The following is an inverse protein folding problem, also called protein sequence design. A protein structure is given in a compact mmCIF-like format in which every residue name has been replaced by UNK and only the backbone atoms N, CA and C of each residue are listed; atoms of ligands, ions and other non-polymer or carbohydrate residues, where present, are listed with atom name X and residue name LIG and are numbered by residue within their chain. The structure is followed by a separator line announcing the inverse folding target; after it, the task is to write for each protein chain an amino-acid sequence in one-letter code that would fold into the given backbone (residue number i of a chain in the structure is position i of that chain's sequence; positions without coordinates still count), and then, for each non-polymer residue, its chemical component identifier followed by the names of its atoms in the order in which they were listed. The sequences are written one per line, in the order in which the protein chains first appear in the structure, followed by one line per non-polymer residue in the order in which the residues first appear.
data_IF_969220360548
#
_entry.id   IF_969220360548
#
_cell.length_a   1.000
_cell.length_b   1.000
_cell.length_c   1.000
_cell.angle_alpha   90.00
_cell.angle_beta   90.00
_cell.angle_gamma   90.00
#
_symmetry.space_group_name_H-M   'P 1'
#
loop_
_entity.id
_entity.type
_entity.pdbx_description
1 polymer ?
#
# COMPACT_ATOMS: atom_id res chain seq x y z
N UNK A 1 -13.62 18.52 16.40
CA UNK A 1 -12.67 18.54 15.76
C UNK A 1 -12.64 19.78 15.11
N UNK A 2 -11.55 20.86 15.46
CA UNK A 2 -11.52 21.89 14.68
C UNK A 2 -11.46 22.86 13.42
N UNK A 3 -11.68 21.53 12.49
CA UNK A 3 -11.43 21.87 10.74
C UNK A 3 -10.25 22.23 10.99
N UNK A 4 -9.06 21.75 11.22
CA UNK A 4 -7.75 21.59 10.98
C UNK A 4 -7.35 20.52 10.54
N UNK A 5 -7.87 20.25 8.49
CA UNK A 5 -6.78 18.92 8.50
C UNK A 5 -5.38 18.74 8.00
N UNK A 6 -5.11 19.79 7.88
CA UNK A 6 -3.65 19.87 7.32
C UNK A 6 -2.91 19.56 8.49
N UNK A 7 -3.01 20.26 9.51
CA UNK A 7 -2.84 20.30 10.69
C UNK A 7 -2.34 18.78 11.44
N UNK A 8 -3.52 18.39 11.79
CA UNK A 8 -3.78 16.67 11.91
C UNK A 8 -2.78 16.29 11.05
N UNK A 9 -2.94 15.74 9.77
CA UNK A 9 -1.91 15.11 8.93
C UNK A 9 -0.70 14.78 9.17
N UNK A 10 -0.05 16.55 9.59
CA UNK A 10 1.27 16.68 9.86
C UNK A 10 1.71 16.06 10.94
N UNK A 11 0.90 16.02 11.94
CA UNK A 11 1.02 15.14 13.17
C UNK A 11 0.98 13.81 13.03
N UNK A 12 0.85 12.83 11.89
CA UNK A 12 0.63 11.49 12.00
C UNK A 12 1.95 10.88 11.45
N UNK A 13 2.75 10.39 12.31
CA UNK A 13 4.17 9.74 12.42
C UNK A 13 4.35 9.04 10.83
N UNK A 14 5.23 9.17 9.91
CA UNK A 14 5.76 8.50 8.81
C UNK A 14 5.84 7.10 9.27
N UNK A 15 6.24 6.75 10.17
CA UNK A 15 6.38 5.33 10.75
C UNK A 15 5.00 4.41 10.98
N UNK A 16 4.50 5.36 11.19
CA UNK A 16 2.99 4.68 11.76
C UNK A 16 2.21 4.66 9.77
N UNK A 17 2.33 5.17 8.62
CA UNK A 17 1.69 5.23 8.01
C UNK A 17 2.21 3.72 7.18
N UNK A 18 3.75 3.33 7.46
CA UNK A 18 4.43 2.18 6.80
C UNK A 18 4.09 0.98 7.64
N UNK A 19 3.31 0.78 8.90
CA UNK A 19 3.23 -0.30 9.58
C UNK A 19 2.06 -0.49 9.30
N UNK A 20 1.02 0.54 8.57
CA UNK A 20 -0.36 0.49 8.75
C UNK A 20 -1.06 0.17 7.01
N UNK A 21 0.05 0.71 5.94
CA UNK A 21 -0.53 0.64 4.96
C UNK A 21 1.22 -0.25 3.74
N UNK A 22 1.22 -0.34 2.34
CA UNK A 22 1.77 -0.68 1.69
C UNK A 22 1.68 0.06 0.32
N UNK A 23 3.14 0.58 0.33
CA UNK A 23 2.93 1.71 -0.34
C UNK A 23 4.40 2.27 -1.16
N UNK A 24 4.61 2.14 -2.16
CA UNK A 24 6.11 2.22 -2.69
C UNK A 24 6.62 1.30 -3.87
N UNK A 25 7.59 1.94 -4.45
CA UNK A 25 8.23 1.23 -5.57
C UNK A 25 7.81 -0.54 -5.85
N UNK A 26 7.92 -1.07 -6.43
CA UNK A 26 7.71 -2.51 -7.24
C UNK A 26 8.02 -3.55 -5.96
N UNK A 27 9.80 -3.31 -6.05
CA UNK A 27 10.61 -4.60 -4.42
C UNK A 27 10.11 -4.04 -3.05
N UNK A 28 10.33 -2.60 -2.71
CA UNK A 28 9.24 -2.58 -1.45
C UNK A 28 7.77 -3.06 -1.42
N UNK A 29 7.26 -2.90 -2.09
CA UNK A 29 5.70 -3.37 -2.22
C UNK A 29 5.82 -5.45 -1.82
N UNK A 30 6.86 -5.85 -2.68
CA UNK A 30 6.91 -7.57 -2.76
C UNK A 30 7.73 -7.81 -1.65
N UNK A 31 8.66 -7.02 -0.59
CA UNK A 31 9.13 -7.60 0.68
C UNK A 31 7.98 -7.37 1.49
N UNK A 32 7.48 -5.96 1.53
CA UNK A 32 6.27 -5.64 2.34
C UNK A 32 5.29 -6.74 2.39
N UNK A 33 4.60 -7.60 1.53
CA UNK A 33 3.74 -8.48 1.44
C UNK A 33 4.15 -9.95 1.90
N UNK A 34 5.10 -9.99 1.57
CA UNK A 34 5.68 -11.50 2.22
C UNK A 34 5.60 -11.10 3.98
N UNK A 35 6.42 -9.82 4.45
CA UNK A 35 6.27 -10.02 5.64
C UNK A 35 4.46 -9.45 6.42
N UNK A 36 3.92 -9.27 5.26
CA UNK A 36 2.56 -9.10 5.68
C UNK A 36 1.87 -10.51 6.00
N UNK A 37 2.18 -11.61 4.87
CA UNK A 37 1.76 -12.76 4.82
C UNK A 37 2.33 -14.28 5.53
N UNK A 38 3.47 -13.63 6.54
CA UNK A 38 4.11 -14.35 7.29
C UNK A 38 3.76 -13.96 8.40
N UNK A 39 3.14 -12.71 8.80
CA UNK A 39 2.18 -12.20 9.85
C UNK A 39 0.62 -12.89 9.91
N UNK A 40 0.15 -14.00 8.96
CA UNK A 40 -0.95 -14.13 8.87
C UNK A 40 -1.85 -13.79 7.41
N UNK A 41 -1.74 -12.36 7.27
CA UNK A 41 -2.69 -11.56 6.42
C UNK A 41 -2.95 -12.04 5.02
N UNK A 42 -4.36 -13.00 5.14
CA UNK A 42 -5.01 -13.46 3.62
C UNK A 42 -5.71 -12.54 2.70
N UNK A 43 -6.14 -11.43 3.09
CA UNK A 43 -6.81 -10.56 2.09
C UNK A 43 -6.33 -9.09 2.41
N UNK A 44 -6.16 -8.18 1.33
CA UNK A 44 -5.92 -6.83 1.22
C UNK A 44 -6.49 -5.80 0.16
N UNK A 45 -7.00 -4.95 1.00
CA UNK A 45 -7.82 -4.00 -0.01
C UNK A 45 -6.78 -3.24 -0.56
N UNK A 46 -7.08 -3.28 -2.00
CA UNK A 46 -6.03 -2.39 -3.25
C UNK A 46 -6.44 -0.98 -3.67
N UNK A 47 -6.07 -0.14 -2.94
CA UNK A 47 -5.74 1.59 -3.17
C UNK A 47 -5.60 1.75 -4.56
N UNK A 48 -6.22 1.84 -5.53
CA UNK A 48 -5.46 1.99 -6.99
C UNK A 48 -6.15 3.63 -7.48
N UNK A 49 -4.83 4.44 -7.55
CA UNK A 49 -5.36 5.97 -7.29
C UNK A 49 -4.69 6.62 -8.59
N UNK A 50 -4.42 5.81 -9.68
CA UNK A 50 -4.06 6.18 -10.79
C UNK A 50 -4.87 7.39 -11.76
N UNK A 51 -4.35 7.91 -12.43
CA UNK A 51 -5.17 9.62 -13.20
C UNK A 51 -5.68 8.55 -14.27
N UNK A 52 -4.89 7.88 -14.94
CA UNK A 52 -5.88 6.91 -16.62
C UNK A 52 -5.99 5.64 -16.37
N UNK A 53 -6.95 5.48 -16.82
CA UNK A 53 -7.42 4.15 -16.45
C UNK A 53 -6.07 2.92 -17.09
N UNK A 54 -5.56 2.95 -17.99
CA UNK A 54 -4.39 2.09 -18.42
C UNK A 54 -3.09 1.71 -17.14
N UNK A 55 -2.93 3.13 -16.37
CA UNK A 55 -1.77 3.48 -15.66
C UNK A 55 -2.28 2.39 -14.25
N UNK A 56 -3.45 2.84 -13.90
CA UNK A 56 -4.49 1.65 -13.15
C UNK A 56 -4.26 0.19 -13.33
N UNK A 57 -4.82 0.17 -14.51
CA UNK A 57 -4.08 -1.88 -14.90
C UNK A 57 -3.08 -1.83 -15.00
N UNK A 58 -2.18 -1.29 -14.90
CA UNK A 58 -0.96 -1.53 -14.90
C UNK A 58 -0.58 -1.37 -13.27
N UNK A 59 -0.82 -1.01 -12.13
CA UNK A 59 -0.57 -1.43 -10.78
C UNK A 59 -1.53 -2.44 -10.89
N UNK A 60 -2.35 -2.58 -10.59
CA UNK A 60 -2.81 -4.03 -10.58
C UNK A 60 -2.29 -5.22 -11.47
N UNK A 61 -1.78 -5.10 -12.56
CA UNK A 61 -0.81 -6.22 -13.42
C UNK A 61 0.68 -6.55 -12.04
N UNK A 62 1.24 -5.31 -11.96
CA UNK A 62 1.77 -5.09 -10.60
C UNK A 62 1.75 -6.04 -9.29
N UNK A 63 0.61 -5.40 -8.77
CA UNK A 63 0.17 -6.10 -7.78
C UNK A 63 -0.03 -7.71 -7.42
N UNK A 64 -0.54 -7.65 -9.03
CA UNK A 64 -1.30 -8.85 -9.04
C UNK A 64 -0.15 -10.49 -9.22
N UNK A 65 1.20 -9.62 -10.11
CA UNK A 65 2.46 -10.36 -9.81
C UNK A 65 3.56 -10.45 -9.24
N UNK A 66 3.40 -9.31 -8.06
CA UNK A 66 3.88 -9.32 -6.61
C UNK A 66 2.69 -10.24 -5.66
N UNK A 67 1.97 -10.11 -5.64
CA UNK A 67 0.89 -11.19 -4.63
C UNK A 67 1.30 -12.76 -4.82
N UNK A 68 1.53 -13.18 -6.34
CA UNK A 68 1.75 -14.51 -6.61
C UNK A 68 3.13 -15.25 -6.35
N UNK A 69 4.04 -14.32 -5.88
CA UNK A 69 5.33 -14.35 -5.49
C UNK A 69 5.41 -14.53 -3.92
N UNK A 70 4.60 -14.31 -3.60
CA UNK A 70 4.30 -14.74 -1.61
C UNK A 70 4.15 -16.22 -1.81
N UNK A 71 4.83 -16.53 -1.09
CA UNK A 71 4.76 -18.15 -0.17
C UNK A 71 3.84 -18.14 1.21
#
# INVERSE_FOLDING_TARGET
LGGKKLEAVRRVPDALVDAIAIAGPPGYVRERLEVWASAGVTTMLAGVHDKTQPDRLRTLELLATAARTVD
#
